data_IF_539466238106
#
_entry.id   IF_539466238106
#
_cell.length_a   1.000
_cell.length_b   1.000
_cell.length_c   1.000
_cell.angle_alpha   90.00
_cell.angle_beta   90.00
_cell.angle_gamma   90.00
#
_symmetry.space_group_name_H-M   'P 1'
#
loop_
_entity.id
_entity.type
_entity.pdbx_description
1 polymer ?
#
# COMPACT_ATOMS: atom_id res chain seq x y z
N UNK A 1 -16.12 7.92 3.42
CA UNK A 1 -14.81 7.13 4.07
C UNK A 1 -15.11 5.32 3.61
N UNK A 2 -15.66 4.66 4.35
CA UNK A 2 -15.64 3.57 4.10
C UNK A 2 -15.97 3.02 2.54
N UNK A 3 -16.78 4.03 1.80
CA UNK A 3 -17.31 3.02 0.60
C UNK A 3 -15.70 3.47 -0.42
N UNK A 4 -14.84 4.42 0.35
CA UNK A 4 -13.02 4.34 -0.52
C UNK A 4 -12.69 3.85 -0.76
N UNK A 5 -11.94 2.55 0.57
CA UNK A 5 -11.87 1.78 0.68
C UNK A 5 -12.53 0.66 0.03
N UNK A 6 -13.63 0.20 -0.13
CA UNK A 6 -14.14 -0.45 -0.93
C UNK A 6 -13.67 -0.42 -2.46
N UNK A 7 -13.71 1.10 -3.11
CA UNK A 7 -13.15 1.00 -4.47
C UNK A 7 -11.65 1.19 -4.15
N UNK A 8 -10.33 1.60 -3.57
CA UNK A 8 -9.03 0.92 -4.00
C UNK A 8 -8.98 -0.10 -3.37
N UNK A 9 -9.32 -1.16 -2.97
CA UNK A 9 -9.32 -2.60 -3.03
C UNK A 9 -9.90 -3.34 -4.06
N UNK A 10 -11.48 -2.54 -4.51
CA UNK A 10 -11.80 -3.23 -6.03
C UNK A 10 -10.70 -3.19 -7.40
N UNK A 11 -9.78 -1.69 -7.01
CA UNK A 11 -8.97 -1.17 -8.24
C UNK A 11 -7.62 -1.83 -7.83
N UNK A 12 -7.09 -2.50 -6.90
CA UNK A 12 -5.71 -3.20 -6.56
C UNK A 12 -7.00 -5.03 -7.33
N UNK A 13 -8.10 -5.55 -6.89
CA UNK A 13 -7.98 -6.29 -7.23
C UNK A 13 -8.95 -6.54 -9.00
N UNK A 14 -8.99 -5.49 -9.60
CA UNK A 14 -9.58 -5.09 -11.11
C UNK A 14 -7.97 -4.48 -12.08
N UNK A 15 -6.94 -4.46 -11.04
CA UNK A 15 -5.72 -4.39 -11.80
C UNK A 15 -5.26 -5.71 -11.16
N UNK A 16 -5.27 -6.41 -10.92
CA UNK A 16 -4.57 -7.74 -10.59
C UNK A 16 -5.08 -8.25 -11.73
N UNK A 17 -6.35 -8.39 -12.08
CA UNK A 17 -7.37 -8.85 -12.92
C UNK A 17 -6.98 -8.28 -14.31
N UNK A 18 -6.93 -6.80 -14.67
CA UNK A 18 -6.43 -6.47 -15.60
C UNK A 18 -4.76 -6.64 -15.69
N UNK A 19 -4.25 -7.29 -15.14
CA UNK A 19 -2.80 -7.63 -14.95
C UNK A 19 -2.84 -9.08 -15.41
N UNK A 20 -3.53 -10.34 -14.98
CA UNK A 20 -3.97 -11.57 -15.49
C UNK A 20 -4.20 -11.61 -16.62
N UNK A 21 -5.53 -10.12 -17.11
CA UNK A 21 -5.81 -10.26 -18.08
C UNK A 21 -4.93 -10.43 -19.67
N UNK A 22 -4.13 -9.33 -19.17
CA UNK A 22 -3.17 -8.37 -19.99
C UNK A 22 -1.64 -9.88 -20.25
N UNK A 23 -1.51 -10.91 -19.59
CA UNK A 23 -0.76 -11.86 -19.56
C UNK A 23 -1.49 -13.38 -20.15
N UNK A 24 -3.10 -13.12 -20.51
CA UNK A 24 -4.09 -14.55 -21.15
C UNK A 24 -3.37 -14.37 -22.43
N UNK A 25 -3.27 -13.52 -23.34
CA UNK A 25 -2.94 -14.12 -24.83
C UNK A 25 -1.32 -14.48 -25.22
N UNK A 26 -0.53 -14.25 -24.12
CA UNK A 26 0.87 -14.98 -24.23
C UNK A 26 0.47 -16.26 -23.42
N UNK A 27 -0.13 -16.57 -21.89
CA UNK A 27 -0.48 -17.80 -21.56
C UNK A 27 -0.97 -18.80 -22.52
N UNK A 28 -2.29 -18.46 -23.16
CA UNK A 28 -2.97 -18.99 -23.94
C UNK A 28 -1.69 -19.87 -25.22
N UNK A 29 -0.67 -18.71 -25.84
CA UNK A 29 0.10 -19.62 -26.98
C UNK A 29 0.74 -20.29 -26.70
N UNK A 30 0.98 -21.01 -25.01
CA UNK A 30 1.79 -21.99 -24.83
C UNK A 30 0.59 -23.40 -23.99
N UNK A 31 0.30 -24.11 -24.97
CA UNK A 31 -0.38 -25.10 -24.08
C UNK A 31 0.48 -26.24 -22.78
N UNK A 32 1.12 -25.48 -22.31
CA UNK A 32 1.25 -25.81 -20.84
C UNK A 32 0.20 -26.88 -20.29
N UNK A 33 0.01 -28.03 -20.06
CA UNK A 33 -0.69 -28.29 -18.71
C UNK A 33 0.05 -27.89 -17.46
N UNK A 34 -0.59 -27.02 -16.77
CA UNK A 34 0.17 -26.85 -15.17
C UNK A 34 -0.84 -28.23 -14.24
N UNK A 35 0.42 -27.92 -13.51
CA UNK A 35 -0.09 -29.03 -12.55
C UNK A 35 -1.47 -28.31 -11.35
N UNK A 36 -2.17 -28.99 -11.00
CA UNK A 36 -3.12 -29.12 -10.39
C UNK A 36 -3.10 -30.10 -8.51
N UNK A 37 -3.11 -29.53 -7.99
CA UNK A 37 -3.05 -30.47 -6.48
C UNK A 37 -4.66 -31.04 -6.15
N UNK A 38 -4.85 -32.10 -6.02
CA UNK A 38 -6.23 -32.76 -5.97
C UNK A 38 -6.50 -33.07 -4.11
N UNK A 39 -7.14 -32.53 -3.56
CA UNK A 39 -7.51 -32.63 -2.16
C UNK A 39 -8.85 -32.18 -1.92
N UNK A 40 -9.13 -33.94 -0.66
CA UNK A 40 -10.74 -33.58 -0.35
C UNK A 40 -10.41 -32.48 0.95
N UNK A 41 -11.90 -32.15 1.21
CA UNK A 41 -12.74 -31.02 2.16
C UNK A 41 -12.46 -32.42 3.63
N UNK A 42 -12.51 -32.19 4.51
CA UNK A 42 -12.56 -32.71 5.80
C UNK A 42 -13.73 -32.95 6.52
N UNK A 43 -14.30 -34.16 6.76
CA UNK A 43 -15.66 -33.93 7.15
C UNK A 43 -15.73 -33.26 8.49
N UNK A 44 -17.27 -33.17 8.72
CA UNK A 44 -17.75 -32.34 9.97
C UNK A 44 -17.28 -32.88 11.07
N UNK A 45 -16.87 -34.30 11.33
CA UNK A 45 -16.08 -34.50 12.60
C UNK A 45 -14.72 -34.56 12.58
N UNK A 46 -13.80 -34.36 11.48
CA UNK A 46 -12.35 -33.95 11.88
C UNK A 46 -12.69 -32.46 11.87
N UNK A 47 -13.36 -31.73 11.14
CA UNK A 47 -13.31 -30.58 11.54
C UNK A 47 -13.57 -29.90 12.91
N UNK A 48 -14.75 -30.91 13.54
CA UNK A 48 -14.67 -30.85 15.27
C UNK A 48 -13.64 -30.83 16.41
N UNK A 49 -12.14 -31.40 15.60
CA UNK A 49 -11.21 -31.89 16.40
C UNK A 49 -9.95 -30.91 15.78
N UNK A 50 -10.40 -30.10 14.85
CA UNK A 50 -9.59 -28.62 14.59
C UNK A 50 -10.40 -27.66 15.31
N UNK A 51 -11.63 -27.51 14.97
CA UNK A 51 -12.63 -26.38 16.17
C UNK A 51 -12.95 -26.95 17.11
N UNK A 52 -13.23 -26.21 18.40
CA UNK A 52 -13.76 -26.83 19.63
C UNK A 52 -14.92 -25.95 19.30
N UNK A 53 -15.40 -25.80 20.43
CA UNK A 53 -17.24 -25.15 20.75
C UNK A 53 -17.03 -23.81 20.61
N UNK A 54 -16.05 -23.11 20.45
CA UNK A 54 -16.16 -21.79 21.04
C UNK A 54 -14.88 -20.75 19.98
N UNK A 55 -14.41 -21.91 18.47
CA UNK A 55 -13.27 -21.54 18.10
C UNK A 55 -11.71 -22.85 18.05
N UNK A 56 -10.69 -21.98 17.70
CA UNK A 56 -9.53 -23.14 17.48
C UNK A 56 -9.47 -23.82 18.57
N UNK A 57 -9.30 -25.61 18.57
CA UNK A 57 -9.12 -26.28 20.04
C UNK A 57 -7.92 -26.12 20.72
N UNK A 58 -7.81 -26.17 21.96
CA UNK A 58 -6.41 -25.94 22.58
C UNK A 58 -5.64 -27.14 22.64
N UNK A 59 -5.77 -28.31 22.02
CA UNK A 59 -5.01 -29.31 21.59
C UNK A 59 -5.62 -29.96 20.49
N UNK A 60 -5.69 -28.83 19.26
CA UNK A 60 -5.51 -28.63 18.07
C UNK A 60 -5.00 -29.95 17.75
N UNK A 61 -5.65 -31.04 16.29
CA UNK A 61 -4.55 -31.76 15.62
C UNK A 61 -4.07 -31.15 14.33
N UNK A 62 -2.65 -30.83 14.55
CA UNK A 62 -1.71 -30.21 13.16
C UNK A 62 -1.50 -30.91 11.73
N UNK A 63 -1.92 -32.49 11.96
CA UNK A 63 -2.40 -33.18 10.51
C UNK A 63 -3.69 -32.91 10.09
N UNK A 64 -4.65 -32.58 10.78
CA UNK A 64 -6.35 -32.11 10.43
C UNK A 64 -5.76 -30.65 9.74
N UNK A 65 -5.11 -29.52 10.32
CA UNK A 65 -5.16 -28.42 10.16
C UNK A 65 -4.58 -28.33 8.92
N UNK A 66 -3.03 -28.99 8.78
CA UNK A 66 -2.58 -29.12 7.57
C UNK A 66 -3.40 -30.06 6.61
N UNK A 67 -4.70 -30.08 6.69
CA UNK A 67 -5.27 -31.06 5.53
C UNK A 67 -6.23 -30.27 5.07
N UNK A 68 -6.66 -29.93 6.30
CA UNK A 68 -7.93 -28.42 6.07
C UNK A 68 -6.92 -27.21 5.14
N UNK A 69 -5.81 -26.95 5.65
CA UNK A 69 -5.31 -25.81 4.65
C UNK A 69 -4.65 -26.31 3.27
N UNK A 70 -4.09 -27.28 3.17
CA UNK A 70 -4.01 -28.26 2.07
C UNK A 70 -5.39 -28.54 0.93
N UNK A 71 -6.76 -28.20 1.19
CA UNK A 71 -7.92 -28.30 0.79
C UNK A 71 -7.72 -27.12 0.14
N UNK A 72 -7.49 -26.11 0.97
CA UNK A 72 -7.99 -24.69 0.47
C UNK A 72 -6.72 -24.29 -1.00
N UNK A 73 -5.40 -24.78 -0.74
CA UNK A 73 -4.09 -24.50 -1.44
C UNK A 73 -4.57 -25.39 -2.43
N UNK A 74 -5.38 -26.48 -2.79
CA UNK A 74 -5.58 -27.18 -3.86
C UNK A 74 -6.78 -26.28 -4.92
N UNK A 75 -7.87 -25.87 -3.83
CA UNK A 75 -8.55 -25.07 -4.87
C UNK A 75 -7.93 -23.68 -5.38
N UNK A 76 -7.04 -23.23 -4.94
CA UNK A 76 -6.34 -22.28 -5.51
C UNK A 76 -5.53 -22.86 -6.72
N UNK A 77 -5.20 -24.15 -7.39
CA UNK A 77 -4.48 -24.32 -8.23
C UNK A 77 -5.54 -25.15 -9.36
N UNK A 78 -6.66 -24.64 -8.94
CA UNK A 78 -7.88 -25.39 -10.08
C UNK A 78 -8.25 -23.84 -10.67
N UNK A 79 -8.30 -24.53 -12.51
CA UNK A 79 -8.62 -23.33 -13.41
C UNK A 79 -10.17 -22.86 -13.25
N UNK A 80 -11.06 -23.54 -12.88
CA UNK A 80 -12.41 -23.37 -12.17
C UNK A 80 -12.78 -22.64 -11.52
N UNK A 81 -11.58 -22.36 -9.80
CA UNK A 81 -11.70 -21.72 -8.82
C UNK A 81 -11.38 -20.76 -9.01
N UNK A 82 -10.55 -19.94 -10.38
CA UNK A 82 -9.57 -18.56 -10.50
C UNK A 82 -10.77 -17.64 -10.21
N UNK A 83 -11.68 -17.63 -10.21
CA UNK A 83 -13.15 -16.55 -10.83
C UNK A 83 -13.35 -16.34 -9.01
N UNK A 84 -13.62 -17.63 -8.25
CA UNK A 84 -13.39 -17.62 -6.92
C UNK A 84 -13.07 -17.53 -5.47
N UNK A 85 -11.33 -17.20 -5.99
CA UNK A 85 -9.96 -16.71 -5.57
C UNK A 85 -10.37 -15.92 -3.60
N UNK A 86 -11.05 -15.03 -4.33
CA UNK A 86 -11.33 -13.90 -2.90
C UNK A 86 -12.58 -14.65 -1.90
N UNK A 87 -13.80 -15.44 -2.55
CA UNK A 87 -14.51 -16.02 -1.60
C UNK A 87 -13.60 -17.65 -1.26
N UNK A 88 -12.39 -17.77 -1.62
CA UNK A 88 -11.98 -19.37 -1.21
C UNK A 88 -11.09 -18.27 0.20
N UNK A 89 -10.64 -16.92 -0.32
CA UNK A 89 -9.81 -16.52 0.56
C UNK A 89 -10.53 -16.22 2.07
N UNK A 90 -11.28 -15.67 1.85
CA UNK A 90 -13.02 -14.93 2.56
C UNK A 90 -12.82 -16.18 3.31
N UNK A 91 -13.26 -17.39 2.88
CA UNK A 91 -13.62 -18.84 3.81
C UNK A 91 -12.77 -19.20 4.76
N UNK A 92 -11.37 -19.39 4.07
CA UNK A 92 -10.26 -19.26 4.95
C UNK A 92 -10.06 -18.66 6.49
N UNK A 93 -10.08 -17.34 5.64
CA UNK A 93 -9.63 -16.44 6.71
C UNK A 93 -10.86 -16.58 7.88
N UNK A 94 -12.18 -16.76 7.38
CA UNK A 94 -13.31 -16.55 8.37
C UNK A 94 -13.10 -17.89 9.15
N UNK A 95 -12.25 -19.16 8.47
CA UNK A 95 -12.74 -20.51 9.30
C UNK A 95 -11.31 -21.10 9.81
N UNK A 96 -10.28 -20.60 9.42
CA UNK A 96 -9.04 -21.27 9.64
C UNK A 96 -8.18 -20.29 10.45
N UNK A 97 -7.85 -18.46 9.89
CA UNK A 97 -6.69 -18.06 9.88
C UNK A 97 -7.32 -17.46 11.21
N UNK A 98 -8.60 -16.60 11.22
CA UNK A 98 -8.96 -15.72 12.11
C UNK A 98 -9.35 -16.46 13.35
N UNK A 99 -10.02 -17.42 13.28
CA UNK A 99 -9.89 -17.93 14.58
C UNK A 99 -8.62 -18.91 15.24
N UNK A 100 -7.33 -19.38 14.50
CA UNK A 100 -6.30 -19.72 14.91
C UNK A 100 -5.87 -18.41 15.72
N UNK A 101 -5.51 -16.71 14.73
CA UNK A 101 -5.14 -15.28 15.55
C UNK A 101 -5.54 -14.85 16.15
N UNK A 102 -7.17 -14.85 16.75
CA UNK A 102 -7.33 -14.72 18.10
C UNK A 102 -7.41 -15.44 18.98
N UNK A 103 -6.81 -16.28 18.54
CA UNK A 103 -6.74 -17.80 19.97
C UNK A 103 -5.26 -17.52 20.73
N UNK A 104 -5.66 -16.60 21.72
CA UNK A 104 -4.14 -16.40 22.91
C UNK A 104 -3.53 -15.26 22.06
N UNK A 105 -4.36 -14.07 21.63
CA UNK A 105 -3.60 -13.08 20.89
C UNK A 105 -2.10 -13.04 19.93
N UNK A 106 -1.95 -14.11 19.48
CA UNK A 106 -0.89 -14.07 18.58
C UNK A 106 0.16 -15.67 19.47
N UNK A 107 -0.67 -16.64 19.43
CA UNK A 107 -0.33 -17.63 20.41
C UNK A 107 0.37 -18.69 19.43
N UNK A 108 0.58 -19.95 20.00
CA UNK A 108 0.98 -21.23 19.13
C UNK A 108 0.08 -21.87 18.35
N UNK A 109 -0.91 -21.23 18.16
CA UNK A 109 -2.39 -22.28 16.90
C UNK A 109 -1.75 -20.67 15.75
N UNK A 110 -1.64 -19.79 15.50
CA UNK A 110 -1.46 -19.09 14.51
C UNK A 110 -0.35 -19.11 14.14
N UNK A 111 1.37 -19.44 14.88
CA UNK A 111 2.27 -19.52 14.31
C UNK A 111 2.80 -20.73 14.22
N UNK A 112 1.27 -22.26 14.07
CA UNK A 112 1.58 -23.54 13.78
C UNK A 112 0.89 -23.46 12.17
N UNK A 113 -0.46 -23.00 12.01
CA UNK A 113 -0.87 -22.79 11.10
C UNK A 113 -0.50 -21.62 10.09
N UNK A 114 0.19 -20.69 10.35
CA UNK A 114 1.31 -19.88 8.94
C UNK A 114 3.00 -20.67 8.64
N UNK A 115 3.20 -21.30 9.61
CA UNK A 115 4.17 -22.42 9.18
C UNK A 115 3.80 -23.27 7.97
N UNK A 116 2.85 -23.78 8.55
CA UNK A 116 2.37 -24.71 7.18
C UNK A 116 2.09 -24.00 6.29
N UNK A 117 0.93 -23.10 6.30
CA UNK A 117 0.67 -21.97 5.06
C UNK A 117 1.88 -21.62 4.13
N UNK A 118 3.05 -21.46 4.81
CA UNK A 118 4.25 -20.97 4.48
C UNK A 118 5.01 -22.37 3.84
N UNK A 119 4.90 -23.47 4.42
CA UNK A 119 5.56 -24.83 3.84
C UNK A 119 4.47 -25.41 2.18
N UNK A 120 2.80 -24.85 2.49
CA UNK A 120 2.21 -25.37 1.10
C UNK A 120 2.08 -24.64 0.05
N UNK A 121 2.27 -23.16 0.43
CA UNK A 121 1.99 -22.10 -0.58
C UNK A 121 4.04 -21.96 -1.08
N UNK A 122 5.25 -21.94 -0.91
CA UNK A 122 5.87 -21.95 -1.56
C UNK A 122 5.88 -23.16 -2.53
N UNK A 123 5.48 -24.16 -2.74
CA UNK A 123 5.66 -24.96 -4.00
C UNK A 123 4.93 -24.45 -4.90
N UNK A 124 3.85 -23.52 -4.88
CA UNK A 124 3.07 -23.07 -5.86
C UNK A 124 3.48 -21.67 -6.63
N UNK A 125 4.89 -21.41 -6.33
CA UNK A 125 5.49 -20.66 -6.93
C UNK A 125 6.59 -20.46 -7.91
N UNK A 126 6.40 -21.88 -8.28
CA UNK A 126 7.13 -22.71 -9.01
C UNK A 126 7.01 -22.45 -10.80
N UNK A 127 7.86 -22.75 -11.55
CA UNK A 127 6.95 -22.07 -13.05
C UNK A 127 5.78 -23.40 -13.66
N UNK A 128 6.04 -24.78 -13.15
CA UNK A 128 4.92 -26.14 -12.73
C UNK A 128 3.46 -25.62 -12.94
N UNK A 129 3.19 -24.12 -12.08
CA UNK A 129 1.67 -24.15 -11.10
C UNK A 129 1.49 -22.83 -12.50
N UNK A 130 -0.05 -22.94 -12.85
CA UNK A 130 -0.65 -21.47 -13.77
C UNK A 130 0.21 -20.25 -12.99
N UNK A 131 0.75 -19.23 -14.11
CA UNK A 131 1.15 -17.91 -13.46
C UNK A 131 -0.36 -17.22 -12.33
N UNK A 132 -1.60 -17.73 -12.58
CA UNK A 132 -2.73 -17.13 -11.35
C UNK A 132 -2.17 -18.00 -10.08
N UNK A 133 -2.18 -19.28 -10.22
CA UNK A 133 -1.77 -19.68 -8.87
C UNK A 133 -0.66 -19.39 -7.87
N UNK A 134 0.31 -19.03 -8.61
CA UNK A 134 1.89 -18.08 -8.66
C UNK A 134 1.54 -17.03 -7.95
N UNK A 135 0.61 -16.32 -8.47
CA UNK A 135 0.40 -14.58 -7.78
C UNK A 135 -0.17 -14.89 -6.94
N UNK A 136 -1.39 -15.48 -6.84
CA UNK A 136 -2.16 -15.65 -5.53
C UNK A 136 -1.71 -16.33 -4.12
N UNK A 137 -0.63 -17.43 -4.12
CA UNK A 137 0.22 -17.60 -3.73
C UNK A 137 1.23 -16.20 -2.67
N UNK A 138 1.62 -15.68 -3.74
CA UNK A 138 2.88 -14.52 -3.56
C UNK A 138 1.62 -13.46 -2.58
N UNK A 139 0.68 -13.64 -3.19
CA UNK A 139 -0.58 -12.60 -2.62
C UNK A 139 -0.86 -13.18 -0.72
N UNK A 140 -0.85 -14.09 -0.84
CA UNK A 140 -1.21 -14.73 0.54
C UNK A 140 -0.21 -14.42 1.25
N UNK A 141 0.60 -14.70 1.00
CA UNK A 141 1.87 -14.82 2.18
C UNK A 141 2.46 -13.69 2.19
N UNK A 142 1.97 -12.78 1.64
CA UNK A 142 1.78 -11.14 2.03
C UNK A 142 0.94 -10.64 2.98
N UNK A 143 -0.18 -11.35 2.83
CA UNK A 143 -2.03 -11.29 3.88
C UNK A 143 -1.40 -12.31 4.79
N UNK A 144 -0.46 -13.09 5.26
CA UNK A 144 0.00 -13.68 6.43
C UNK A 144 -0.25 -13.04 7.78
N UNK A 145 -0.80 -13.14 9.03
CA UNK A 145 -0.76 -12.26 10.42
C UNK A 145 -0.15 -13.36 11.20
N UNK A 146 0.96 -12.86 11.93
CA UNK A 146 1.08 -12.83 13.23
C UNK A 146 0.65 -12.63 14.25
N UNK A 147 -0.38 -11.63 14.23
CA UNK A 147 -1.55 -11.36 15.19
C UNK A 147 -2.56 -10.80 14.79
N UNK A 148 -3.65 -10.84 14.73
CA UNK A 148 -4.98 -10.97 13.92
C UNK A 148 -5.64 -9.06 15.14
N UNK A 149 -6.47 -8.55 13.78
CA UNK A 149 -6.51 -7.35 15.15
C UNK A 149 -7.56 -7.88 15.79
N UNK A 150 -7.65 -7.11 17.29
CA UNK A 150 -8.82 -7.49 17.87
C UNK A 150 -9.88 -7.03 17.53
N UNK A 151 -10.96 -7.73 18.16
CA UNK A 151 -12.93 -7.53 17.92
C UNK A 151 -13.47 -5.76 17.84
N UNK A 152 -13.28 -5.19 16.78
CA UNK A 152 -13.53 -3.92 16.91
C UNK A 152 -12.52 -2.62 17.40
N UNK A 153 -11.19 -3.84 17.62
CA UNK A 153 -10.19 -2.45 17.18
C UNK A 153 -9.88 -1.77 15.96
N UNK A 154 -9.44 -0.04 15.92
CA UNK A 154 -8.74 0.06 15.00
C UNK A 154 -7.18 -0.18 14.50
N UNK A 155 -6.76 -1.32 15.39
CA UNK A 155 -5.36 -1.50 15.29
C UNK A 155 -5.32 -2.14 14.39
N UNK A 156 -4.30 -1.95 13.06
CA UNK A 156 -4.09 -3.36 12.43
C UNK A 156 -3.80 -4.37 12.43
N UNK A 157 -3.48 -5.72 11.50
CA UNK A 157 -3.04 -6.72 11.80
C UNK A 157 -1.48 -6.73 11.86
N UNK A 158 -0.50 -7.34 12.35
CA UNK A 158 0.67 -7.14 12.63
C UNK A 158 1.01 -8.54 11.58
N UNK A 159 2.08 -8.02 10.67
CA UNK A 159 2.24 -9.06 9.72
C UNK A 159 3.07 -10.37 9.92
N UNK A 160 3.13 -11.45 8.96
CA UNK A 160 3.96 -12.73 9.58
C UNK A 160 5.44 -12.37 9.45
N UNK A 161 6.08 -11.95 10.48
CA UNK A 161 7.69 -11.82 10.10
C UNK A 161 8.34 -12.91 9.15
N UNK A 162 8.06 -14.25 9.30
CA UNK A 162 8.58 -15.28 8.42
C UNK A 162 8.44 -15.18 7.00
N UNK A 163 7.15 -14.36 6.37
CA UNK A 163 7.08 -13.69 5.29
C UNK A 163 7.97 -12.67 4.83
N UNK A 164 8.38 -12.36 5.37
CA UNK A 164 9.69 -11.16 4.98
C UNK A 164 10.07 -11.12 4.20
N UNK A 165 11.25 -12.21 4.33
CA UNK A 165 12.64 -12.80 3.11
C UNK A 165 11.80 -13.41 2.32
N UNK A 166 11.05 -14.16 2.25
CA UNK A 166 9.94 -14.87 1.07
C UNK A 166 9.75 -13.30 0.33
N UNK A 167 9.07 -12.42 0.59
CA UNK A 167 8.44 -11.54 -0.28
C UNK A 167 9.50 -10.73 -0.72
N UNK A 168 10.95 -10.74 0.16
CA UNK A 168 11.74 -9.60 -0.33
C UNK A 168 12.25 -10.75 -1.97
N UNK A 169 12.89 -11.65 -1.46
CA UNK A 169 13.24 -12.60 -2.55
C UNK A 169 12.76 -12.68 -3.71
N UNK A 170 11.22 -13.01 -3.70
CA UNK A 170 10.03 -12.65 -4.81
C UNK A 170 10.05 -11.12 -5.52
N UNK A 171 10.49 -10.04 -4.99
CA UNK A 171 10.70 -8.67 -5.51
C UNK A 171 11.91 -8.82 -6.81
N UNK A 172 12.67 -9.24 -5.58
CA UNK A 172 14.32 -8.95 -6.27
C UNK A 172 14.63 -9.86 -7.40
N UNK A 173 14.24 -11.09 -7.21
CA UNK A 173 14.20 -11.94 -8.23
C UNK A 173 14.06 -11.89 -9.63
N UNK A 174 14.75 -11.78 -10.67
CA UNK A 174 14.42 -11.54 -11.83
C UNK A 174 13.87 -12.33 -13.07
N UNK A 175 14.08 -13.78 -12.52
CA UNK A 175 13.34 -14.78 -12.92
C UNK A 175 11.70 -14.82 -12.48
N UNK A 176 11.21 -13.87 -12.01
CA UNK A 176 9.91 -13.88 -10.98
C UNK A 176 9.14 -13.28 -12.40
N UNK A 177 7.76 -13.73 -12.73
CA UNK A 177 6.53 -13.13 -13.24
C UNK A 177 6.22 -11.81 -12.79
N UNK A 178 5.42 -10.93 -13.56
CA UNK A 178 5.89 -9.46 -13.14
C UNK A 178 4.45 -9.33 -11.92
N UNK A 179 3.29 -10.32 -12.29
CA UNK A 179 2.38 -10.53 -11.61
C UNK A 179 2.93 -10.70 -9.84
N UNK A 180 4.04 -11.80 -10.11
CA UNK A 180 4.54 -12.13 -8.36
C UNK A 180 5.28 -11.21 -7.90
N UNK A 181 5.88 -10.08 -8.49
CA UNK A 181 6.55 -9.27 -8.02
C UNK A 181 6.13 -7.97 -7.60
N UNK A 182 4.14 -7.99 -8.03
CA UNK A 182 3.48 -7.28 -7.70
C UNK A 182 2.83 -7.39 -6.52
N UNK A 183 2.31 -8.55 -6.33
CA UNK A 183 2.21 -9.19 -4.89
C UNK A 183 3.31 -9.56 -4.00
N UNK A 184 4.59 -9.47 -3.84
CA UNK A 184 5.77 -9.27 -2.99
C UNK A 184 5.71 -8.10 -2.46
N UNK A 185 5.38 -7.07 -3.55
CA UNK A 185 5.92 -5.60 -3.17
C UNK A 185 4.47 -5.42 -2.42
N UNK A 186 3.57 -5.73 -2.65
CA UNK A 186 2.08 -5.29 -1.86
C UNK A 186 2.29 -6.06 -0.50
N UNK A 187 2.88 -7.38 0.12
CA UNK A 187 3.03 -7.43 0.50
C UNK A 187 3.93 -7.01 1.95
N UNK A 188 5.09 -6.33 1.16
CA UNK A 188 6.62 -6.00 1.53
C UNK A 188 5.75 -4.31 1.99
N UNK A 189 5.24 -3.60 1.19
CA UNK A 189 4.29 -2.36 1.71
C UNK A 189 3.65 -2.28 2.87
N UNK A 190 2.68 -3.60 2.88
CA UNK A 190 1.97 -3.70 4.43
C UNK A 190 2.81 -4.20 5.48
N UNK A 191 4.16 -4.69 5.86
CA UNK A 191 5.29 -4.77 6.19
C UNK A 191 5.81 -3.78 6.75
N UNK A 192 6.06 -2.87 5.81
CA UNK A 192 6.49 -1.71 6.18
C UNK A 192 5.89 -0.92 6.88
N UNK A 193 4.84 -0.60 6.38
CA UNK A 193 3.94 0.43 6.74
C UNK A 193 3.36 0.60 8.34
N UNK A 194 3.44 -1.00 8.80
CA UNK A 194 2.87 -1.18 10.10
C UNK A 194 4.52 -0.56 11.38
N UNK A 195 5.49 -0.25 10.58
CA UNK A 195 6.44 0.25 11.54
C UNK A 195 7.33 -0.69 12.18
N UNK A 196 7.01 -2.03 12.03
CA UNK A 196 7.86 -3.13 12.84
C UNK A 196 8.65 -3.22 12.61
N UNK A 197 9.49 -3.09 10.95
CA UNK A 197 10.65 -3.86 10.40
C UNK A 197 11.75 -3.42 11.11
N UNK A 198 12.55 -3.97 10.98
CA UNK A 198 14.65 -4.15 11.68
C UNK A 198 15.04 -2.81 10.36
N UNK A 199 15.68 -2.46 11.14
CA UNK A 199 16.64 -1.39 10.21
C UNK A 199 17.34 -2.66 9.45
N UNK A 200 17.54 -4.01 9.69
CA UNK A 200 18.85 -4.75 8.61
C UNK A 200 17.45 -4.79 7.12
N UNK A 201 16.23 -4.76 8.07
CA UNK A 201 14.90 -5.16 6.82
C UNK A 201 15.18 -4.21 5.91
N UNK A 202 15.16 -2.74 6.41
CA UNK A 202 14.75 -1.55 5.80
C UNK A 202 16.03 -1.08 4.44
N UNK A 203 17.35 -1.51 5.64
CA UNK A 203 18.34 -1.09 4.51
C UNK A 203 18.35 -2.54 3.43
N UNK A 204 18.16 -3.41 3.96
CA UNK A 204 18.19 -4.66 2.54
C UNK A 204 16.99 -4.10 1.05
N UNK A 205 16.06 -3.60 1.19
CA UNK A 205 14.84 -3.29 0.52
C UNK A 205 14.67 -1.99 0.17
N UNK A 206 15.58 -1.00 0.80
CA UNK A 206 15.32 0.63 0.32
C UNK A 206 15.91 0.68 -1.37
N UNK A 207 17.34 -0.14 -1.59
CA UNK A 207 17.98 0.39 -2.40
C UNK A 207 16.96 -0.69 -3.91
N UNK A 208 16.70 -1.52 -3.64
CA UNK A 208 15.50 -2.57 -4.45
C UNK A 208 14.51 -1.18 -4.56
N UNK A 209 13.93 -0.84 -4.05
CA UNK A 209 12.66 -0.10 -4.09
C UNK A 209 12.87 1.59 -4.85
N UNK A 210 14.35 1.66 -4.28
CA UNK A 210 14.78 3.38 -4.91
C UNK A 210 14.75 3.02 -6.61
N UNK A 211 15.76 1.82 -6.72
CA UNK A 211 15.53 1.34 -8.60
C UNK A 211 14.50 1.11 -9.21
N UNK A 212 13.39 0.63 -8.42
CA UNK A 212 12.04 0.64 -9.28
C UNK A 212 11.31 1.84 -8.98
N UNK A 213 11.66 2.91 -8.49
CA UNK A 213 11.28 4.12 -8.47
C UNK A 213 11.79 5.12 -9.30
N UNK A 214 12.73 5.03 -10.11
CA UNK A 214 13.81 5.47 -10.76
C UNK A 214 12.60 5.74 -12.19
N UNK A 215 13.20 6.81 -12.52
CA UNK A 215 12.18 7.25 -14.00
C UNK A 215 12.37 6.24 -15.12
N UNK A 216 11.31 6.24 -15.58
CA UNK A 216 10.89 4.73 -16.62
C UNK A 216 11.42 5.29 -18.02
N UNK A 217 12.08 4.58 -18.88
CA UNK A 217 12.32 4.99 -20.51
C UNK A 217 11.13 5.60 -21.00
N UNK A 218 10.97 5.79 -22.76
CA UNK A 218 9.95 6.20 -23.45
C UNK A 218 8.80 5.07 -23.56
N UNK A 219 7.39 5.42 -23.48
CA UNK A 219 6.38 4.43 -23.11
C UNK A 219 6.46 3.44 -22.62
N UNK A 220 6.46 3.27 -20.97
CA UNK A 220 6.14 2.60 -20.30
C UNK A 220 5.36 1.53 -20.10
N UNK A 221 5.29 0.49 -19.90
CA UNK A 221 3.54 -0.21 -19.77
C UNK A 221 3.05 -0.05 -18.37
N UNK A 222 2.22 -0.26 -18.51
CA UNK A 222 0.78 -0.50 -17.15
C UNK A 222 1.61 -0.79 -15.93
N UNK A 223 2.59 -1.51 -15.64
CA UNK A 223 2.97 -2.81 -15.00
C UNK A 223 4.37 -1.53 -14.27
N UNK A 224 5.06 -1.36 -15.10
CA UNK A 224 6.45 -0.42 -14.46
C UNK A 224 5.82 1.28 -13.75
N UNK A 225 4.68 1.37 -14.37
CA UNK A 225 3.78 2.81 -14.09
C UNK A 225 3.46 2.03 -12.46
N UNK A 226 2.84 1.35 -12.39
CA UNK A 226 2.41 0.80 -11.15
C UNK A 226 3.27 0.67 -10.07
N UNK A 227 4.39 -0.33 -10.35
CA UNK A 227 5.45 -0.91 -9.70
C UNK A 227 6.48 0.61 -9.44
N UNK A 228 6.31 1.54 -10.29
CA UNK A 228 7.22 2.92 -9.72
C UNK A 228 6.79 3.47 -8.82
N UNK A 229 5.20 4.17 -8.62
CA UNK A 229 4.09 4.58 -8.02
C UNK A 229 3.98 3.74 -6.41
N UNK A 230 3.77 2.39 -6.59
CA UNK A 230 4.15 1.80 -5.34
C UNK A 230 5.82 2.01 -4.92
N UNK A 231 6.35 1.69 -5.19
CA UNK A 231 7.56 1.94 -4.80
C UNK A 231 7.71 2.96 -4.15
N UNK A 232 7.49 4.20 -5.00
CA UNK A 232 7.47 5.69 -3.83
C UNK A 232 6.85 5.47 -2.68
N UNK A 233 5.56 4.78 -2.34
CA UNK A 233 4.89 4.65 -1.75
C UNK A 233 5.77 4.07 -0.87
N UNK A 234 6.23 2.99 -0.78
CA UNK A 234 7.06 2.12 0.30
C UNK A 234 8.14 2.62 0.53
N UNK A 235 8.96 3.88 -0.07
CA UNK A 235 10.02 4.36 0.38
C UNK A 235 9.85 5.40 1.03
N UNK A 236 8.77 6.01 1.11
CA UNK A 236 8.23 7.24 2.14
C UNK A 236 7.23 6.00 3.36
N UNK A 237 7.12 4.88 3.60
CA UNK A 237 6.65 4.12 4.67
C UNK A 237 7.56 3.73 5.10
N UNK A 238 9.01 3.78 4.66
CA UNK A 238 10.27 2.90 5.33
C UNK A 238 10.20 4.23 6.42
N UNK A 239 10.01 5.74 6.73
CA UNK A 239 10.21 6.72 7.66
C UNK A 239 11.37 7.20 7.21
N UNK A 240 12.59 7.31 6.17
CA UNK A 240 13.58 6.82 5.97
C UNK A 240 13.85 8.22 5.07
N UNK A 241 15.36 8.98 5.25
CA UNK A 241 15.34 10.35 4.25
C UNK A 241 16.60 9.21 3.36
N UNK A 242 17.22 8.06 3.45
CA UNK A 242 18.67 7.80 3.00
C UNK A 242 19.53 8.02 3.28
N UNK A 243 20.38 7.58 2.85
CA UNK A 243 22.29 8.38 3.06
C UNK A 243 22.51 9.56 2.19
N UNK A 244 22.48 10.40 3.39
CA UNK A 244 22.67 11.80 2.99
C UNK A 244 21.70 12.54 2.42
N UNK A 245 20.67 12.41 2.59
CA UNK A 245 19.01 12.18 2.30
C UNK A 245 18.57 11.97 1.21
N UNK A 246 19.42 11.08 0.06
CA UNK A 246 19.29 10.90 -0.93
C UNK A 246 17.57 10.08 -1.68
N UNK A 247 17.30 9.87 -1.05
CA UNK A 247 15.83 9.11 -0.91
C UNK A 247 14.94 10.62 -0.94
N UNK A 248 14.99 11.52 -0.11
CA UNK A 248 14.15 12.83 0.04
C UNK A 248 14.33 13.08 -1.04
N UNK A 249 15.78 13.43 -1.36
CA UNK A 249 16.13 14.82 -2.18
C UNK A 249 15.22 14.15 -3.90
N UNK A 250 15.60 12.80 -3.66
CA UNK A 250 15.27 12.12 -4.95
C UNK A 250 13.23 11.98 -4.72
N UNK A 251 12.75 12.04 -3.69
CA UNK A 251 11.16 12.44 -4.27
C UNK A 251 10.85 14.03 -4.37
N UNK A 252 11.78 15.17 -3.94
CA UNK A 252 11.52 16.39 -4.03
C UNK A 252 11.42 16.70 -5.62
N UNK A 253 12.70 15.82 -6.45
CA UNK A 253 13.30 16.12 -7.69
C UNK A 253 11.74 15.53 -8.52
N UNK A 254 10.99 14.45 -7.73
CA UNK A 254 9.65 14.19 -8.84
C UNK A 254 8.51 15.11 -8.69
N UNK A 255 8.30 15.36 -7.50
CA UNK A 255 7.36 16.10 -6.98
C UNK A 255 7.69 17.60 -7.92
N UNK A 256 9.01 17.65 -8.46
CA UNK A 256 8.83 19.29 -8.71
C UNK A 256 9.05 19.07 -10.31
N UNK A 257 9.30 18.17 -11.22
CA UNK A 257 9.22 17.94 -12.21
C UNK A 257 7.60 17.81 -12.66
N UNK A 258 7.40 18.36 -14.00
CA UNK A 258 5.98 19.13 -13.86
C UNK A 258 6.04 17.87 -15.40
N UNK A 259 6.75 17.28 -16.00
CA UNK A 259 6.03 16.20 -16.85
C UNK A 259 6.03 15.63 -16.12
N UNK A 260 6.40 14.96 -14.87
CA UNK A 260 5.45 13.35 -14.33
C UNK A 260 4.14 13.91 -14.22
N UNK A 261 3.79 12.30 -14.55
CA UNK A 261 1.86 12.33 -14.10
C UNK A 261 2.02 12.98 -12.78
N UNK A 262 0.81 13.57 -12.61
CA UNK A 262 0.22 14.21 -10.85
C UNK A 262 0.19 13.07 -10.03
N UNK A 263 -0.41 12.04 -10.25
CA UNK A 263 -0.15 10.81 -9.25
C UNK A 263 1.19 10.32 -8.96
N UNK A 264 1.81 10.50 -9.64
CA UNK A 264 3.51 10.02 -9.01
C UNK A 264 4.01 11.41 -8.18
N UNK A 265 3.80 12.46 -8.97
CA UNK A 265 4.08 13.89 -7.91
C UNK A 265 3.55 13.84 -7.23
N UNK A 266 2.28 13.80 -6.45
CA UNK A 266 1.51 13.52 -4.94
C UNK A 266 1.88 12.44 -4.11
N UNK A 267 2.10 11.10 -5.00
CA UNK A 267 2.36 9.91 -4.11
C UNK A 267 4.28 10.43 -3.93
N UNK A 268 4.78 10.86 -4.51
CA UNK A 268 5.89 11.74 -4.11
C UNK A 268 5.95 12.28 -2.97
N UNK A 269 5.08 13.35 -3.04
CA UNK A 269 4.76 14.16 -1.83
C UNK A 269 3.92 13.49 -0.67
N UNK A 270 3.17 12.75 -0.66
CA UNK A 270 3.15 11.83 0.34
C UNK A 270 3.97 11.11 0.97
N UNK A 271 4.88 9.99 0.50
CA UNK A 271 6.54 9.75 0.58
C UNK A 271 7.11 10.61 1.40
N UNK A 272 6.65 12.44 1.02
CA UNK A 272 8.16 13.14 2.36
C UNK A 272 7.14 13.16 3.33
N UNK A 273 6.01 13.52 3.42
CA UNK A 273 5.04 13.99 4.64
C UNK A 273 5.35 12.24 5.67
N UNK A 274 5.77 11.08 5.01
CA UNK A 274 6.22 9.68 6.18
C UNK A 274 7.80 9.72 6.43
N UNK A 275 8.32 10.98 6.11
CA UNK A 275 10.23 11.03 6.23
C UNK A 275 10.19 11.77 7.63
N UNK A 276 11.48 11.47 8.31
CA UNK A 276 11.69 11.80 9.35
C UNK A 276 12.73 12.94 8.66
N UNK A 277 12.61 14.52 8.61
CA UNK A 277 12.98 15.42 7.66
C UNK A 277 13.78 16.52 8.82
N UNK A 278 13.62 16.30 9.90
CA UNK A 278 14.18 16.65 11.25
C UNK A 278 16.12 16.46 11.23
N UNK A 279 16.54 17.52 11.53
CA UNK A 279 18.15 17.70 11.17
C UNK A 279 18.64 17.15 9.68
N UNK A 280 17.83 17.14 9.26
CA UNK A 280 18.93 16.92 7.84
C UNK A 280 19.60 18.27 7.00
N UNK A 281 20.43 18.02 6.99
CA UNK A 281 21.32 19.27 7.04
C UNK A 281 21.06 19.94 6.04
N UNK A 282 20.92 19.09 4.22
CA UNK A 282 20.16 19.78 2.66
C UNK A 282 19.87 19.00 1.96
N UNK A 283 18.54 19.28 1.81
CA UNK A 283 17.50 18.72 0.91
C UNK A 283 17.91 19.31 -0.64
N UNK A 284 18.68 20.06 -0.77
CA UNK A 284 19.06 20.75 -1.90
C UNK A 284 17.75 21.91 -2.02
N UNK A 285 16.69 22.14 -1.48
CA UNK A 285 15.98 23.54 -1.43
C UNK A 285 15.79 23.81 0.29
N UNK A 286 15.47 24.89 -0.13
CA UNK A 286 14.40 25.20 1.66
C UNK A 286 13.12 24.63 1.61
N UNK A 287 13.12 24.27 3.36
CA UNK A 287 11.83 24.19 3.04
C UNK A 287 10.38 24.89 2.93
N UNK A 288 10.96 26.35 2.80
CA UNK A 288 9.88 27.32 2.35
C UNK A 288 9.52 26.93 0.88
N UNK A 289 10.47 26.54 0.33
CA UNK A 289 10.74 26.98 -1.14
C UNK A 289 9.56 25.49 -1.54
N UNK A 290 10.02 24.27 -0.83
CA UNK A 290 9.22 22.74 -1.24
C UNK A 290 8.12 23.26 -0.39
N UNK A 291 7.37 24.21 0.57
CA UNK A 291 6.36 24.21 0.69
C UNK A 291 5.58 24.80 -0.44
N UNK A 292 5.98 25.93 -0.96
CA UNK A 292 5.64 26.40 -2.16
C UNK A 292 5.36 25.44 -3.34
N UNK A 293 5.96 24.46 -3.25
CA UNK A 293 5.76 23.50 -4.55
C UNK A 293 4.88 22.98 -4.13
N UNK A 294 4.77 22.25 -3.10
CA UNK A 294 3.97 21.81 -2.23
C UNK A 294 2.22 22.49 -2.74
N UNK A 295 2.19 23.57 -2.30
CA UNK A 295 1.15 24.29 -2.54
C UNK A 295 0.90 24.66 -4.27
N UNK A 296 1.46 24.82 -5.06
CA UNK A 296 1.59 24.72 -7.01
C UNK A 296 0.91 23.28 -7.44
N UNK A 297 1.45 22.00 -6.71
CA UNK A 297 1.30 20.91 -6.57
C UNK A 297 -0.52 20.27 -6.42
N UNK A 298 -0.81 20.92 -4.93
CA UNK A 298 -2.65 20.96 -4.44
C UNK A 298 -3.29 21.58 -5.17
N UNK A 299 -2.74 23.20 -6.21
CA UNK A 299 -3.16 24.07 -7.20
C UNK A 299 -3.59 23.37 -8.46
N UNK A 300 -2.27 22.83 -9.22
CA UNK A 300 -2.18 21.73 -10.22
C UNK A 300 -3.28 20.66 -10.27
N UNK A 301 -3.69 19.94 -9.05
CA UNK A 301 -4.44 19.53 -9.08
C UNK A 301 -5.63 19.32 -8.99
N UNK A 302 -6.35 20.58 -8.27
CA UNK A 302 -7.29 21.10 -8.69
C UNK A 302 -7.65 21.46 -9.85
N UNK A 303 -6.87 22.12 -10.75
CA UNK A 303 -7.21 22.48 -11.91
C UNK A 303 -6.97 21.24 -12.76
N UNK A 304 -6.15 20.33 -12.89
CA UNK A 304 -6.59 19.17 -13.48
C UNK A 304 -7.66 18.20 -13.89
N UNK A 305 -7.62 17.98 -12.20
CA UNK A 305 -9.10 17.30 -11.74
C UNK A 305 -10.20 18.75 -11.69
N UNK A 306 -10.28 19.68 -12.41
CA UNK A 306 -11.28 21.01 -12.27
C UNK A 306 -12.46 21.05 -12.26
N UNK A 307 -13.20 21.83 -12.05
CA UNK A 307 -14.54 21.78 -12.12
C UNK A 307 -15.39 21.59 -13.59
N UNK A 308 -15.03 22.15 -14.18
CA UNK A 308 -15.33 22.02 -16.10
C UNK A 308 -15.27 20.21 -16.34
N UNK A 309 -15.28 19.46 -15.62
CA UNK A 309 -14.59 18.41 -15.77
C UNK A 309 -14.79 17.18 -14.37
N UNK A 310 -15.17 17.75 -13.40
CA UNK A 310 -15.45 17.09 -12.19
C UNK A 310 -16.96 16.18 -12.41
N UNK A 311 -16.21 14.90 -12.59
CA UNK A 311 -17.03 13.71 -12.11
C UNK A 311 -16.66 13.30 -11.14
N UNK A 312 -17.36 11.68 -10.67
CA UNK A 312 -17.28 11.65 -9.29
C UNK A 312 -15.44 10.68 -8.61
N UNK A 313 -15.43 10.61 -10.06
CA UNK A 313 -13.56 10.03 -9.81
C UNK A 313 -12.43 10.80 -10.16
N UNK A 314 -12.83 11.87 -10.88
CA UNK A 314 -11.49 13.18 -11.07
C UNK A 314 -11.61 13.91 -9.46
N UNK A 315 -12.70 13.65 -9.06
CA UNK A 315 -13.27 14.71 -7.65
C UNK A 315 -11.99 14.34 -6.42
N UNK A 316 -12.24 12.57 -6.88
CA UNK A 316 -11.36 11.16 -5.71
C UNK A 316 -10.17 11.74 -5.88
N UNK A 317 -9.86 12.04 -7.14
CA UNK A 317 -8.18 12.13 -7.10
C UNK A 317 -7.30 13.46 -6.58
N UNK A 318 -8.60 14.45 -6.58
CA UNK A 318 -8.26 16.10 -6.57
C UNK A 318 -8.29 15.24 -4.48
N UNK A 319 -9.07 14.83 -3.72
CA UNK A 319 -9.18 14.52 -2.50
C UNK A 319 -8.10 13.93 -1.88
N UNK A 320 -7.40 13.13 -2.64
CA UNK A 320 -6.43 12.36 -2.79
C UNK A 320 -5.12 12.97 -2.61
N UNK A 321 -4.99 13.65 -3.42
CA UNK A 321 -3.91 14.55 -4.11
C UNK A 321 -3.80 15.71 -3.05
N UNK A 322 -4.57 16.42 -2.15
CA UNK A 322 -4.66 17.27 -1.65
C UNK A 322 -4.51 16.49 -0.02
N UNK A 323 -4.70 15.12 0.27
CA UNK A 323 -4.52 14.79 1.37
C UNK A 323 -3.02 14.13 1.50
N UNK A 324 -2.17 14.05 0.20
CA UNK A 324 -1.02 14.05 0.23
C UNK A 324 -0.12 15.09 0.21
N UNK A 325 -0.86 16.35 -0.62
CA UNK A 325 0.19 17.50 0.08
C UNK A 325 0.07 17.78 1.18
N UNK A 326 -0.97 17.41 1.77
CA UNK A 326 -1.56 18.09 3.25
C UNK A 326 -0.61 17.51 4.46
N UNK A 327 -0.47 15.36 4.18
CA UNK A 327 0.37 14.84 4.88
C UNK A 327 1.89 15.54 4.53
N UNK A 328 2.31 15.88 3.53
CA UNK A 328 3.80 16.51 3.16
C UNK A 328 3.91 17.69 3.89
N UNK A 329 3.04 18.64 3.90
CA UNK A 329 3.16 19.79 4.82
C UNK A 329 2.95 19.64 6.61
N UNK A 330 2.20 18.59 6.75
CA UNK A 330 2.15 19.17 8.14
C UNK A 330 2.47 17.78 8.66
N UNK A 331 3.06 16.67 8.41
CA UNK A 331 3.48 15.23 8.95
C UNK A 331 2.21 14.41 8.94
N UNK A 332 2.54 13.34 9.42
CA UNK A 332 1.15 12.08 9.85
C UNK A 332 0.75 13.08 11.47
N UNK A 333 -0.62 12.72 10.58
CA UNK A 333 -1.91 12.98 11.75
C UNK A 333 -2.39 12.02 11.88
N UNK A 334 -2.76 11.10 12.90
CA UNK A 334 -4.15 10.11 13.19
C UNK A 334 -4.91 10.63 12.33
N UNK A 335 -5.52 11.78 12.38
CA UNK A 335 -6.97 12.66 11.88
C UNK A 335 -6.82 12.50 10.41
N UNK A 336 -5.47 12.47 9.23
CA UNK A 336 -5.55 12.46 8.08
C UNK A 336 -5.64 11.40 7.37
N UNK A 337 -5.66 10.12 8.65
CA UNK A 337 -5.80 8.60 7.90
C UNK A 337 -6.87 8.02 8.02
N UNK A 338 -7.24 7.27 7.22
CA UNK A 338 -8.66 6.01 7.26
C UNK A 338 -8.45 5.60 9.03
N UNK A 339 -9.59 5.65 9.13
CA UNK A 339 -9.97 4.79 10.29
C UNK A 339 -9.56 3.04 10.48
N UNK A 340 -8.70 2.66 10.85
CA UNK A 340 -7.53 1.70 11.11
C UNK A 340 -6.36 1.64 10.40
N UNK A 341 -5.50 2.50 10.24
CA UNK A 341 -4.48 2.17 10.36
C UNK A 341 -3.69 3.03 11.29
N UNK A 342 -3.77 2.61 12.50
CA UNK A 342 -2.95 3.34 13.31
C UNK A 342 -1.37 2.39 12.68
N UNK A 343 -0.50 3.03 12.13
CA UNK A 343 0.67 2.69 12.03
C UNK A 343 1.58 3.43 13.02
N UNK A 344 2.81 2.74 13.56
CA UNK A 344 3.85 3.43 14.38
C UNK A 344 4.64 4.50 13.52
N UNK A 345 4.07 5.35 13.03
CA UNK A 345 4.80 6.32 12.07
C UNK A 345 5.44 7.01 13.07
N UNK A 346 6.60 7.53 12.90
CA UNK A 346 7.11 8.57 13.78
C UNK A 346 6.31 10.05 14.10
N UNK A 347 6.47 10.60 15.70
CA UNK A 347 6.45 11.48 15.30
C UNK A 347 6.81 12.61 14.78
N UNK A 348 6.61 13.75 14.61
CA UNK A 348 7.37 14.91 13.86
C UNK A 348 7.85 14.16 12.49
N UNK A 349 6.91 13.76 11.70
CA UNK A 349 7.06 14.12 10.28
C UNK A 349 6.49 15.30 9.89
N UNK A 350 7.02 15.56 8.23
CA UNK A 350 6.71 16.06 7.52
C UNK A 350 7.07 17.99 7.67
N UNK A 351 6.78 18.54 6.69
CA UNK A 351 7.73 20.14 6.61
C UNK A 351 7.94 21.19 7.97
N UNK A 352 6.51 20.64 8.17
CA UNK A 352 6.35 21.93 9.54
C UNK A 352 6.89 21.45 10.93
N UNK A 353 7.33 19.95 11.42
CA UNK A 353 8.18 19.64 12.10
C UNK A 353 9.62 19.61 11.99
N UNK A 354 10.11 19.65 10.67
CA UNK A 354 11.34 19.68 10.32
C UNK A 354 12.04 21.06 10.34
N UNK A 355 10.99 22.45 9.95
CA UNK A 355 11.20 23.67 10.09
C UNK A 355 11.39 24.67 11.55
N UNK A 356 12.21 25.26 11.56
CA UNK A 356 12.23 26.51 12.49
C UNK A 356 12.62 27.84 11.91
N UNK A 357 12.30 28.51 13.07
CA UNK A 357 12.05 30.30 12.72
C UNK A 357 11.35 30.55 11.30
N UNK A 358 12.41 31.38 10.83
CA UNK A 358 11.28 31.97 9.17
C UNK A 358 11.14 31.06 8.43
N UNK A 359 11.63 29.69 8.26
CA UNK A 359 10.63 28.80 7.19
C UNK A 359 9.55 28.18 7.72
N UNK A 360 9.39 27.76 9.48
CA UNK A 360 8.09 27.49 9.81
C UNK A 360 7.51 28.27 9.67
N UNK A 361 7.63 29.44 9.81
CA UNK A 361 6.19 30.57 9.93
C UNK A 361 6.14 30.54 8.28
N UNK A 362 6.81 30.46 7.06
CA UNK A 362 6.39 30.21 6.34
C UNK A 362 5.56 28.88 5.39
N UNK A 363 6.18 27.80 6.06
CA UNK A 363 5.71 26.59 6.08
C UNK A 363 3.89 26.76 6.34
N UNK A 364 4.00 27.56 7.84
CA UNK A 364 2.34 27.40 8.19
C UNK A 364 1.93 28.23 7.27
N UNK A 365 2.02 29.68 6.54
CA UNK A 365 1.33 30.52 5.92
C UNK A 365 0.71 29.75 4.70
N UNK A 366 1.22 28.57 4.13
CA UNK A 366 0.81 27.66 2.62
C UNK A 366 -0.01 27.07 3.58
N UNK A 367 -0.02 26.54 5.00
CA UNK A 367 -0.86 25.78 5.78
C UNK A 367 -2.14 26.15 5.50
N UNK A 368 -2.18 27.79 6.24
CA UNK A 368 -3.31 27.91 6.60
C UNK A 368 -3.64 28.75 5.61
N UNK A 369 -3.20 29.08 4.52
CA UNK A 369 -4.10 29.09 2.67
C UNK A 369 -4.51 27.90 2.59
N UNK A 370 -4.30 27.51 2.57
CA UNK A 370 -4.54 25.91 2.02
C UNK A 370 -5.83 24.98 2.85
N UNK A 371 -5.68 25.80 4.06
CA UNK A 371 -6.85 24.53 5.01
C UNK A 371 -8.45 25.33 4.48
N UNK A 372 -8.63 26.35 4.28
CA UNK A 372 -10.11 26.65 4.00
C UNK A 372 -10.41 25.73 2.61
N UNK A 373 -9.50 25.15 1.21
CA UNK A 373 -9.67 24.88 0.59
C UNK A 373 -10.00 23.36 0.92
N UNK A 374 -9.05 22.75 1.82
CA UNK A 374 -8.88 21.22 2.50
C UNK A 374 -10.28 21.10 2.91
N UNK A 375 -10.54 21.75 3.87
CA UNK A 375 -12.42 21.82 4.54
C UNK A 375 -13.48 22.02 3.98
N UNK A 376 -13.38 22.39 2.58
CA UNK A 376 -14.69 22.47 1.50
C UNK A 376 -14.45 20.75 0.60
N UNK A 377 -13.51 20.50 0.41
CA UNK A 377 -13.13 19.71 -0.46
C UNK A 377 -13.44 18.41 0.24
N UNK A 378 -13.34 18.16 1.85
CA UNK A 378 -13.53 16.65 2.20
C UNK A 378 -15.03 16.96 2.94
N UNK A 379 -15.88 17.84 3.17
CA UNK A 379 -17.14 18.21 3.99
C UNK A 379 -18.11 17.87 2.66
N UNK A 380 -17.91 18.28 1.45
CA UNK A 380 -18.54 18.72 0.67
C UNK A 380 -19.27 17.19 -0.30
N UNK A 381 -20.47 16.89 -0.49
CA UNK A 381 -20.48 15.71 -1.75
C UNK A 381 -20.30 16.84 -2.87
N UNK A 382 -20.03 15.45 -3.72
CA UNK A 382 -19.82 15.89 -5.73
C UNK A 382 -20.43 17.16 -5.97
N UNK A 383 -21.58 17.28 -5.29
CA UNK A 383 -23.06 18.56 -6.55
C UNK A 383 -22.53 19.71 -6.10
N UNK A 384 -21.91 20.48 -5.16
CA UNK A 384 -21.80 21.51 -4.89
C UNK A 384 -20.21 22.27 -5.51
N UNK A 385 -20.05 22.87 -6.56
CA UNK A 385 -18.50 22.69 -6.61
C UNK A 385 -18.16 24.60 -6.98
N UNK A 386 -19.00 25.12 -7.31
CA UNK A 386 -18.79 26.82 -6.92
C UNK A 386 -17.98 27.62 -6.18
N UNK A 387 -17.93 27.16 -4.66
CA UNK A 387 -17.08 27.62 -3.62
C UNK A 387 -16.02 26.95 -3.82
N UNK A 388 -15.68 25.84 -4.07
CA UNK A 388 -13.98 25.02 -4.23
C UNK A 388 -13.51 25.70 -5.41
N UNK A 389 -14.09 26.45 -6.45
CA UNK A 389 -12.83 26.73 -7.89
C UNK A 389 -12.40 28.65 -7.07
N UNK A 390 -13.31 28.94 -6.30
CA UNK A 390 -13.57 30.21 -5.65
C UNK A 390 -12.02 30.24 -4.32
N UNK A 391 -12.15 28.80 -3.66
CA UNK A 391 -11.62 28.86 -2.66
C UNK A 391 -9.88 28.52 -3.42
N UNK A 392 -10.03 28.18 -4.29
CA UNK A 392 -8.55 27.33 -5.53
C UNK A 392 -8.40 28.73 -5.93
N UNK A 393 -9.03 29.60 -6.37
CA UNK A 393 -8.45 30.84 -7.02
C UNK A 393 -7.67 31.53 -5.39
N UNK A 394 -8.18 31.84 -4.53
CA UNK A 394 -7.78 32.53 -3.57
C UNK A 394 -6.76 31.92 -2.99
N UNK A 395 -6.40 30.71 -3.00
CA UNK A 395 -5.21 29.73 -2.60
C UNK A 395 -4.02 30.16 -3.72
N UNK A 396 -4.87 30.57 -4.89
CA UNK A 396 -3.69 30.57 -5.91
C UNK A 396 -2.78 31.64 -5.73
N UNK A 397 -3.71 32.65 -5.68
CA UNK A 397 -3.38 34.19 -5.45
C UNK A 397 -2.17 34.44 -4.00
N UNK A 398 -3.15 33.78 -3.01
CA UNK A 398 -1.99 33.84 -2.14
C UNK A 398 -0.69 32.92 -2.59
N UNK A 399 -0.58 31.95 -2.75
CA UNK A 399 0.69 31.43 -2.97
C UNK A 399 1.48 32.37 -3.83
N UNK A 400 1.42 33.01 -4.88
CA UNK A 400 1.54 33.87 -5.59
C UNK A 400 2.65 35.06 -5.12
N UNK A 401 1.44 35.78 -4.02
CA UNK A 401 2.11 36.43 -3.06
C UNK A 401 3.34 35.91 -2.66
N UNK A 402 2.97 34.94 -1.91
CA UNK A 402 3.97 34.66 -1.10
C UNK A 402 5.33 34.23 -1.68
N UNK A 403 5.37 33.75 -3.12
CA UNK A 403 6.35 33.79 -3.72
C UNK A 403 7.33 35.17 -4.39
N UNK A 404 6.65 36.10 -4.52
CA UNK A 404 6.51 37.27 -4.98
C UNK A 404 7.43 37.96 -3.33
N UNK A 405 7.22 37.57 -2.15
CA UNK A 405 7.77 37.92 -1.08
C UNK A 405 9.20 37.82 -1.22
N UNK A 406 9.88 38.94 -0.62
CA UNK A 406 11.55 38.71 -0.86
C UNK A 406 12.41 37.73 0.56
#
# INVERSE_FOLDING_TARGET
>A
MLYQNLKSAAKIGLFLLLALCLLAPAVEAQQKTYQSIQAEPLTRQELSKVFGMYGFADNFDEDLVQRHLHHYVARFTQKEEFSNFQSILDEMKTRILGPAGRKNDGGTAIQTVNKIMLEELLPLLNEEYHPFTRVEAALLIGKLNAKEPPFNAKTPATPEPNSWDILVDLLTSSDRIEGVRVAALAGIDRHISTGTISEEQRNAIAQPLYQMAQPLGENPSDFERWMRHRSLRALGHLCWVGENAQIAKYMIQVLSNKEEALEVRTEAAAALGFMQLQGVETLGTSLSDLALTLGDLAYTAGQETGPDRWNPEDFLLFQESLAHVELALQGYYESLIRPGVEGNFPPNTGLLSAAEGEERTNVQKVIDSLTPLINKVYSTSFVENADVVTLLGNFKADLDAMKAAP
#
